data_IF_375315780770
#
_entry.id   IF_375315780770
#
_cell.length_a   1.000
_cell.length_b   1.000
_cell.length_c   1.000
_cell.angle_alpha   90.00
_cell.angle_beta   90.00
_cell.angle_gamma   90.00
#
_symmetry.space_group_name_H-M   'P 1'
#
loop_
_entity.id
_entity.type
_entity.pdbx_description
1 polymer ?
#
# COMPACT_ATOMS: atom_id res chain seq x y z
N UNK A 1 34.85 -9.09 -59.91
CA UNK A 1 34.12 -9.75 -59.21
C UNK A 1 33.68 -9.09 -57.71
N UNK A 2 33.32 -7.92 -57.14
CA UNK A 2 33.46 -7.49 -56.20
C UNK A 2 31.41 -7.41 -55.67
N UNK A 3 31.87 -8.52 -54.44
CA UNK A 3 31.21 -8.42 -52.99
C UNK A 3 29.88 -7.34 -52.69
N UNK A 4 28.48 -7.48 -52.78
CA UNK A 4 27.61 -6.59 -52.30
C UNK A 4 27.31 -7.11 -50.71
N UNK A 5 27.85 -6.36 -49.73
CA UNK A 5 27.52 -6.91 -48.90
C UNK A 5 25.71 -6.16 -48.39
N UNK A 6 25.10 -7.29 -47.73
CA UNK A 6 23.56 -6.58 -47.92
C UNK A 6 23.27 -6.53 -46.22
N UNK A 7 23.28 -5.62 -45.93
CA UNK A 7 23.03 -5.15 -43.94
C UNK A 7 21.70 -5.52 -44.13
N UNK A 8 21.55 -5.98 -43.47
CA UNK A 8 19.73 -6.74 -42.75
C UNK A 8 19.54 -5.84 -42.04
N UNK A 9 18.63 -4.72 -41.24
CA UNK A 9 18.50 -3.86 -40.39
C UNK A 9 16.93 -4.58 -39.67
N UNK A 10 17.43 -5.52 -38.81
CA UNK A 10 16.93 -5.97 -37.89
C UNK A 10 15.88 -5.26 -37.07
N UNK A 11 14.63 -4.31 -37.53
CA UNK A 11 13.60 -3.92 -35.99
C UNK A 11 13.31 -4.71 -34.97
N UNK A 12 13.84 -4.79 -33.95
CA UNK A 12 13.38 -5.41 -32.61
C UNK A 12 12.52 -4.71 -32.06
N UNK A 13 10.95 -5.20 -32.51
CA UNK A 13 10.16 -5.14 -31.65
C UNK A 13 9.71 -5.23 -30.53
N UNK A 14 10.39 -4.45 -29.35
CA UNK A 14 10.20 -5.02 -27.93
C UNK A 14 8.24 -4.93 -27.49
N UNK A 15 7.65 -6.03 -27.91
CA UNK A 15 6.65 -5.49 -26.78
C UNK A 15 6.33 -5.96 -25.81
N UNK A 16 6.78 -4.60 -24.72
CA UNK A 16 6.51 -4.33 -23.43
C UNK A 16 5.34 -5.61 -23.16
N UNK A 17 5.42 -6.42 -22.28
CA UNK A 17 4.44 -6.91 -21.60
C UNK A 17 3.67 -6.00 -20.52
N UNK A 18 2.31 -6.24 -20.34
CA UNK A 18 1.47 -5.21 -19.68
C UNK A 18 2.32 -6.22 -17.82
N UNK A 19 2.46 -5.15 -17.13
CA UNK A 19 2.42 -5.47 -15.99
C UNK A 19 1.08 -6.47 -15.54
N UNK A 20 1.73 -7.41 -14.97
CA UNK A 20 0.93 -8.69 -14.22
C UNK A 20 0.12 -7.51 -12.89
N UNK A 21 -1.24 -7.55 -12.96
CA UNK A 21 -2.06 -7.41 -12.02
C UNK A 21 -1.68 -7.97 -10.59
N UNK A 22 -0.77 -8.12 -9.31
CA UNK A 22 -0.49 -8.74 -8.83
C UNK A 22 -1.63 -8.56 -7.31
N UNK A 23 -2.27 -7.24 -7.66
CA UNK A 23 -3.18 -7.57 -6.66
C UNK A 23 -4.39 -8.01 -6.90
N UNK A 24 -5.05 -8.37 -8.02
CA UNK A 24 -5.68 -9.58 -7.87
C UNK A 24 -5.34 -11.05 -8.19
N UNK A 25 -4.30 -11.10 -8.49
CA UNK A 25 -3.77 -12.36 -8.43
C UNK A 25 -3.41 -12.75 -7.16
N UNK A 26 -2.78 -11.67 -6.22
CA UNK A 26 -2.21 -12.68 -4.84
C UNK A 26 -3.63 -12.27 -3.98
N UNK A 27 -4.64 -11.02 -4.19
CA UNK A 27 -5.09 -10.81 -3.27
C UNK A 27 -6.95 -11.27 -3.30
N UNK A 28 -7.25 -12.09 -2.84
CA UNK A 28 -8.57 -13.28 -3.28
C UNK A 28 -9.81 -11.68 -3.11
N UNK A 29 -11.36 -11.87 -3.31
CA UNK A 29 -11.76 -10.97 -3.00
C UNK A 29 -12.51 -11.30 -1.06
N UNK A 30 -12.11 -12.24 -0.78
CA UNK A 30 -11.95 -13.09 0.29
C UNK A 30 -10.90 -12.45 1.35
N UNK A 31 -10.23 -11.54 0.87
CA UNK A 31 -8.91 -10.71 1.62
C UNK A 31 -7.75 -11.56 1.82
N UNK A 32 -7.19 -10.69 2.48
CA UNK A 32 -5.48 -11.54 2.68
C UNK A 32 -4.87 -10.02 4.10
N UNK A 33 -4.30 -10.51 4.85
CA UNK A 33 -4.07 -9.93 6.32
C UNK A 33 -2.38 -9.93 5.97
N UNK A 34 -1.91 -9.16 6.60
CA UNK A 34 -0.62 -8.87 6.75
C UNK A 34 -0.29 -8.42 7.89
N UNK A 35 1.13 -8.73 8.36
CA UNK A 35 1.21 -7.61 10.06
C UNK A 35 3.01 -8.07 9.93
N UNK A 36 3.49 -7.10 10.78
CA UNK A 36 4.69 -6.88 10.95
C UNK A 36 4.63 -6.34 12.44
N UNK A 37 5.52 -6.93 13.71
CA UNK A 37 5.77 -6.59 14.76
C UNK A 37 7.35 -6.17 15.09
N UNK A 38 7.74 -5.16 15.30
CA UNK A 38 9.10 -4.75 15.66
C UNK A 38 9.39 -5.36 16.65
N UNK A 39 10.59 -6.06 17.10
CA UNK A 39 11.35 -6.43 18.43
C UNK A 39 11.77 -5.11 19.07
N UNK A 40 12.32 -5.50 20.31
CA UNK A 40 13.60 -4.92 20.97
C UNK A 40 14.49 -4.51 20.49
N UNK A 41 15.28 -5.36 19.35
CA UNK A 41 15.96 -5.01 19.22
C UNK A 41 16.16 -4.24 17.80
N UNK A 42 15.22 -4.71 17.16
CA UNK A 42 14.92 -3.62 15.71
C UNK A 42 14.13 -2.33 16.41
N UNK A 43 13.82 -2.19 17.10
CA UNK A 43 13.49 -0.88 17.83
C UNK A 43 14.97 0.13 18.27
N UNK A 44 15.57 -0.92 19.13
CA UNK A 44 17.01 -0.02 19.91
C UNK A 44 18.05 0.20 18.20
N UNK A 45 18.36 -0.58 17.42
CA UNK A 45 18.86 -0.44 16.15
C UNK A 45 18.28 1.15 15.38
N UNK A 46 16.82 1.15 15.46
CA UNK A 46 16.42 2.24 14.49
C UNK A 46 15.72 3.25 15.60
N UNK A 47 16.13 3.73 16.31
CA UNK A 47 15.76 4.88 17.41
C UNK A 47 14.76 5.92 17.08
N UNK A 48 14.99 6.47 15.41
CA UNK A 48 13.95 7.18 14.80
C UNK A 48 12.27 6.52 14.70
N UNK A 49 11.96 5.26 15.03
CA UNK A 49 11.48 4.63 14.51
C UNK A 49 10.02 4.39 15.76
N UNK A 50 9.12 5.25 15.33
CA UNK A 50 7.65 5.09 16.49
C UNK A 50 7.06 4.47 16.50
N UNK A 51 6.45 3.70 15.33
CA UNK A 51 5.18 2.35 14.72
C UNK A 51 6.23 1.30 15.28
N UNK A 52 5.82 0.53 16.21
CA UNK A 52 5.83 -1.02 16.95
C UNK A 52 5.14 -2.04 16.01
N UNK A 53 4.02 -1.54 15.49
CA UNK A 53 3.43 -2.87 14.56
C UNK A 53 2.58 -2.54 13.86
N UNK A 54 2.41 -2.54 12.33
CA UNK A 54 1.64 -2.50 11.31
C UNK A 54 0.74 -3.70 11.05
N UNK A 55 -0.38 -3.41 10.90
CA UNK A 55 -1.52 -4.74 10.43
C UNK A 55 -1.96 -4.00 9.36
N UNK A 56 -2.39 -4.98 7.96
CA UNK A 56 -2.56 -4.69 7.22
C UNK A 56 -3.94 -5.61 6.44
N UNK A 57 -4.83 -4.98 6.17
CA UNK A 57 -6.40 -6.02 5.55
C UNK A 57 -6.11 -5.57 4.26
N UNK A 58 -6.28 -6.25 3.16
CA UNK A 58 -6.62 -5.78 1.75
C UNK A 58 -7.78 -7.06 1.03
N UNK A 59 -9.33 -6.45 1.32
CA UNK A 59 -10.07 -7.35 1.08
C UNK A 59 -11.39 -6.61 -0.29
N UNK A 60 -12.53 -7.23 -0.65
CA UNK A 60 -13.31 -6.66 -1.59
C UNK A 60 -14.52 -6.58 -0.53
N UNK A 61 -15.31 -5.42 0.24
CA UNK A 61 -16.47 -5.43 1.17
C UNK A 61 -17.56 -5.35 0.42
N UNK A 62 -17.59 -4.51 -0.53
CA UNK A 62 -18.55 -3.99 -1.23
C UNK A 62 -18.66 -4.78 -2.58
N UNK A 63 -19.92 -4.77 -2.94
CA UNK A 63 -20.13 -5.57 -4.27
C UNK A 63 -20.39 -4.41 -5.42
N UNK A 64 -20.24 -3.26 -5.42
CA UNK A 64 -19.64 -1.86 -5.69
C UNK A 64 -18.40 -1.79 -6.19
N UNK A 65 -17.65 -2.13 -5.20
CA UNK A 65 -16.32 -2.07 -5.31
C UNK A 65 -15.73 -2.97 -6.36
N UNK A 66 -15.42 -1.96 -7.33
CA UNK A 66 -14.60 -2.43 -9.18
C UNK A 66 -14.09 -4.06 -8.35
N UNK A 67 -14.12 -4.63 -9.62
CA UNK A 67 -13.50 -6.15 -9.27
C UNK A 67 -12.08 -5.92 -9.15
N UNK A 68 -11.37 -5.16 -9.55
CA UNK A 68 -9.69 -4.44 -9.68
C UNK A 68 -9.03 -4.01 -8.76
N UNK A 69 -9.87 -3.77 -7.51
CA UNK A 69 -9.85 -2.84 -6.54
C UNK A 69 -9.89 -3.51 -5.21
N UNK A 70 -9.04 -3.27 -3.87
CA UNK A 70 -9.44 -3.57 -2.68
C UNK A 70 -9.34 -2.60 -2.14
N UNK A 71 -10.67 -2.80 -0.93
CA UNK A 71 -10.18 -2.07 0.34
C UNK A 71 -9.54 -2.14 1.05
N UNK A 72 -9.15 -1.10 1.98
CA UNK A 72 -7.87 -1.24 2.45
C UNK A 72 -8.10 -0.68 3.91
N UNK A 73 -7.44 -1.93 4.89
CA UNK A 73 -7.23 -1.11 6.30
C UNK A 73 -6.09 -1.09 6.72
N UNK A 74 -5.54 0.05 7.37
CA UNK A 74 -4.13 -0.18 8.08
C UNK A 74 -4.24 0.35 9.64
N UNK A 75 -3.41 -0.73 10.72
CA UNK A 75 -3.51 -0.80 12.36
C UNK A 75 -1.93 0.22 12.04
N UNK A 76 -1.99 1.18 12.66
CA UNK A 76 -0.16 1.61 12.69
C UNK A 76 -0.43 1.83 14.74
N UNK A 77 0.22 0.81 14.83
CA UNK A 77 0.60 1.34 16.90
C UNK A 77 1.96 2.39 16.78
N UNK A 78 1.45 2.69 18.04
CA UNK A 78 2.86 4.09 18.42
C UNK A 78 3.37 3.83 19.74
N UNK A 79 4.61 3.69 19.69
CA UNK A 79 5.37 3.35 21.37
C UNK A 79 4.82 4.23 21.90
N UNK A 80 4.32 4.57 23.06
CA UNK A 80 3.85 5.33 23.88
C UNK A 80 2.53 6.00 23.91
N UNK A 81 1.72 5.83 22.91
CA UNK A 81 0.10 5.71 22.51
C UNK A 81 -0.38 4.94 23.51
N UNK A 82 -2.06 5.20 23.96
CA UNK A 82 -2.74 4.27 24.36
C UNK A 82 -3.72 3.74 23.02
N UNK A 83 -3.58 4.59 22.13
CA UNK A 83 -4.61 4.03 21.03
C UNK A 83 -3.71 3.94 19.41
N UNK A 84 -4.16 2.77 18.74
CA UNK A 84 -3.62 2.88 17.44
C UNK A 84 -4.01 4.20 16.42
N UNK A 85 -3.54 4.30 15.20
CA UNK A 85 -3.77 4.83 14.11
C UNK A 85 -4.36 4.04 13.43
N UNK A 86 -5.53 4.45 12.51
CA UNK A 86 -6.26 3.54 11.40
C UNK A 86 -6.13 4.49 10.05
N UNK A 87 -5.69 3.77 9.32
CA UNK A 87 -6.01 4.07 7.91
C UNK A 87 -7.03 3.62 7.13
N UNK A 88 -7.74 3.94 6.39
CA UNK A 88 -8.79 3.38 5.37
C UNK A 88 -8.54 4.06 4.33
N UNK A 89 -9.24 3.22 3.28
CA UNK A 89 -8.44 3.30 1.95
C UNK A 89 -9.02 2.69 0.95
N UNK A 90 -8.94 2.80 -0.65
CA UNK A 90 -9.06 1.91 -1.58
C UNK A 90 -7.62 2.11 -2.09
N UNK A 91 -6.93 0.44 -3.20
CA UNK A 91 -6.20 0.22 -3.60
C UNK A 91 -6.46 -0.21 -4.76
N UNK A 92 -6.07 0.38 -6.24
CA UNK A 92 -6.12 -0.57 -7.71
C UNK A 92 -4.95 -0.44 -8.22
N UNK A 93 -4.89 -1.13 -9.19
CA UNK A 93 -3.86 -1.54 -9.88
C UNK A 93 -3.31 -0.58 -10.81
N UNK A 94 -1.77 -0.16 -10.77
CA UNK A 94 -1.33 1.04 -11.90
C UNK A 94 -0.18 0.52 -12.42
N UNK A 95 0.00 0.67 -13.53
CA UNK A 95 1.30 0.63 -14.49
C UNK A 95 2.22 1.77 -14.33
N UNK A 96 1.68 3.30 -13.67
CA UNK A 96 2.08 4.12 -13.43
C UNK A 96 2.14 4.85 -12.24
N UNK A 97 1.91 3.50 -11.01
CA UNK A 97 2.46 3.98 -9.80
C UNK A 97 3.60 4.96 -8.69
N UNK A 98 3.30 5.58 -7.99
CA UNK A 98 3.92 6.08 -7.41
C UNK A 98 4.41 7.67 -8.67
N UNK A 99 3.86 7.67 -9.45
CA UNK A 99 3.97 8.92 -10.34
C UNK A 99 3.11 10.31 -10.00
N UNK A 100 3.75 11.38 -10.49
CA UNK A 100 3.10 12.92 -10.29
C UNK A 100 2.05 13.29 -12.23
N UNK A 101 1.63 14.06 -11.75
CA UNK A 101 1.21 14.63 -13.11
C UNK A 101 1.98 14.68 -14.51
N UNK A 102 3.45 14.51 -14.18
CA UNK A 102 4.66 15.28 -15.17
C UNK A 102 4.93 13.77 -15.24
N UNK A 103 5.03 13.13 -14.33
CA UNK A 103 5.60 11.23 -14.36
C UNK A 103 6.83 11.80 -13.61
N UNK A 104 6.61 12.75 -12.59
CA UNK A 104 8.14 12.49 -12.04
C UNK A 104 8.02 11.38 -10.85
N UNK A 105 8.93 10.59 -9.78
CA UNK A 105 8.24 10.14 -8.96
C UNK A 105 8.24 10.44 -7.28
N UNK A 106 7.45 10.43 -7.05
CA UNK A 106 6.49 10.93 -5.64
C UNK A 106 7.59 10.49 -4.76
N UNK A 107 7.44 8.94 -4.75
CA UNK A 107 8.04 8.26 -3.08
C UNK A 107 9.51 8.31 -3.84
N UNK A 108 10.63 8.33 -2.97
CA UNK A 108 12.31 8.16 -3.94
C UNK A 108 12.50 6.23 -3.53
N UNK A 109 11.89 6.37 -2.55
CA UNK A 109 12.50 4.75 -2.30
C UNK A 109 11.53 3.67 -2.64
N UNK A 110 10.34 3.68 -3.71
CA UNK A 110 9.81 2.65 -4.25
C UNK A 110 10.17 3.13 -5.81
N UNK A 111 10.67 1.99 -5.97
CA UNK A 111 11.70 1.98 -7.70
C UNK A 111 10.86 1.06 -8.96
N UNK A 112 9.88 0.47 -8.65
CA UNK A 112 8.70 0.22 -9.78
C UNK A 112 8.20 0.84 -10.35
N UNK A 113 7.55 0.36 -11.38
CA UNK A 113 6.17 1.39 -12.14
C UNK A 113 5.04 1.13 -11.81
N UNK A 114 4.73 -0.01 -11.80
CA UNK A 114 3.86 -1.04 -11.76
C UNK A 114 3.32 -1.55 -10.09
N UNK A 115 2.45 -1.39 -9.60
CA UNK A 115 1.97 -1.69 -8.00
C UNK A 115 0.37 -1.81 -7.82
N UNK A 116 0.35 -2.14 -6.92
CA UNK A 116 -1.30 -1.16 -6.03
C UNK A 116 -0.93 0.11 -5.64
N UNK A 117 -1.49 0.94 -6.65
CA UNK A 117 -1.53 2.48 -6.01
C UNK A 117 -2.46 2.59 -4.92
N UNK A 118 -2.54 2.78 -3.54
CA UNK A 118 -3.82 3.06 -2.66
C UNK A 118 -3.95 4.56 -2.52
N UNK A 119 -4.96 4.91 -1.97
CA UNK A 119 -5.46 6.29 -1.44
C UNK A 119 -6.10 5.89 -0.26
N UNK A 120 -5.67 6.68 0.78
CA UNK A 120 -6.17 7.19 2.54
C UNK A 120 -7.58 8.31 2.18
N UNK A 121 -8.45 7.50 2.76
CA UNK A 121 -9.52 8.46 2.87
C UNK A 121 -9.28 9.85 3.88
N UNK A 122 -9.77 11.00 3.89
CA UNK A 122 -9.87 11.71 4.81
C UNK A 122 -10.79 12.53 5.32
N UNK A 123 -11.18 13.69 5.86
CA UNK A 123 -12.31 14.58 6.16
C UNK A 123 -12.90 13.94 7.21
N UNK A 124 -14.40 13.86 7.54
CA UNK A 124 -14.95 14.26 8.12
C UNK A 124 -15.69 12.98 8.07
N UNK A 125 -16.14 11.85 8.87
CA UNK A 125 -17.35 10.90 8.54
C UNK A 125 -16.82 9.92 7.18
N UNK A 126 -15.60 9.59 6.67
CA UNK A 126 -15.26 9.09 5.88
C UNK A 126 -15.59 9.81 4.40
N UNK A 127 -15.15 10.74 4.10
CA UNK A 127 -15.79 11.71 2.97
C UNK A 127 -14.39 11.25 2.12
N UNK A 128 -15.15 10.86 0.88
CA UNK A 128 -14.34 10.66 -0.51
C UNK A 128 -13.29 11.58 -0.90
N UNK A 129 -12.69 12.82 0.53
CA UNK A 129 -11.45 13.64 0.43
C UNK A 129 -10.45 12.80 0.79
N UNK A 130 -9.17 13.16 -0.22
CA UNK A 130 -7.74 12.21 -0.51
C UNK A 130 -7.16 12.62 0.76
N UNK A 131 -6.91 11.25 1.54
CA UNK A 131 -6.19 11.44 2.61
C UNK A 131 -4.51 11.18 2.68
N UNK A 132 -3.85 10.94 1.60
CA UNK A 132 -2.70 10.59 1.08
C UNK A 132 -2.59 9.33 0.22
N UNK A 133 -1.78 9.73 -0.62
CA UNK A 133 -1.87 8.34 -1.63
C UNK A 133 -0.27 7.93 -1.82
N UNK A 134 -0.24 6.34 -1.79
CA UNK A 134 0.61 5.34 -1.66
C UNK A 134 0.79 4.33 -2.46
N UNK A 135 2.09 3.93 -2.70
CA UNK A 135 1.90 2.35 -3.80
C UNK A 135 2.23 1.58 -2.50
N UNK A 136 1.58 0.16 -2.85
CA UNK A 136 2.17 -0.84 -1.95
C UNK A 136 2.54 -1.90 -3.10
N UNK A 137 3.60 -2.51 -2.73
CA UNK A 137 4.55 -3.70 -3.43
C UNK A 137 3.88 -5.15 -2.91
N UNK A 138 3.85 -5.86 -3.87
CA UNK A 138 3.20 -7.23 -3.50
C UNK A 138 4.35 -7.75 -3.82
N UNK A 139 4.73 -8.90 -3.21
CA UNK A 139 6.06 -9.99 -3.45
C UNK A 139 5.03 -11.01 -4.46
N UNK A 140 5.92 -11.75 -5.65
CA UNK A 140 4.96 -12.25 -6.54
C UNK A 140 4.70 -13.60 -6.00
N UNK A 141 5.04 -14.05 -5.00
CA UNK A 141 4.43 -15.54 -4.38
C UNK A 141 3.31 -15.00 -3.52
N UNK A 142 3.12 -13.75 -3.27
CA UNK A 142 2.41 -13.28 -2.43
C UNK A 142 2.66 -13.49 -0.97
N UNK A 143 3.43 -13.49 -0.40
CA UNK A 143 3.82 -14.13 0.92
C UNK A 143 4.51 -12.72 2.09
N UNK A 144 4.60 -11.70 1.13
CA UNK A 144 5.14 -10.15 1.33
C UNK A 144 4.29 -9.01 1.08
N UNK A 145 4.06 -8.41 1.54
CA UNK A 145 4.07 -7.13 0.94
C UNK A 145 4.72 -5.92 1.49
N UNK A 146 5.38 -4.63 0.48
CA UNK A 146 5.69 -3.38 1.33
C UNK A 146 5.36 -2.46 0.86
N UNK A 147 4.85 -1.55 2.38
CA UNK A 147 4.27 -0.19 2.50
C UNK A 147 5.07 1.00 2.04
N UNK A 148 4.56 2.02 1.30
CA UNK A 148 6.20 2.70 1.02
C UNK A 148 5.41 4.44 1.18
N UNK A 149 4.56 4.62 2.34
CA UNK A 149 4.67 6.08 2.40
C UNK A 149 4.89 6.96 2.41
N UNK A 150 4.68 8.30 2.00
CA UNK A 150 5.60 10.07 1.82
C UNK A 150 5.77 10.39 3.27
N UNK A 151 5.07 11.58 3.45
CA UNK A 151 5.78 12.60 4.38
C UNK A 151 4.81 12.02 5.30
N UNK A 152 3.59 11.85 5.37
CA UNK A 152 2.48 11.28 6.45
C UNK A 152 1.07 11.08 5.20
N UNK A 153 -0.01 10.46 6.49
CA UNK A 153 -1.17 10.38 5.75
C UNK A 153 -2.21 10.36 6.60
N UNK A 154 -3.46 10.42 6.03
CA UNK A 154 -4.75 10.92 7.01
C UNK A 154 -5.25 9.61 7.65
N UNK A 155 -5.66 9.65 8.99
CA UNK A 155 -6.29 8.72 9.62
C UNK A 155 -6.88 9.01 10.89
N UNK A 156 -7.70 7.51 11.47
CA UNK A 156 -8.09 7.84 13.11
C UNK A 156 -8.04 7.53 13.83
N UNK A 157 -7.40 8.27 15.45
CA UNK A 157 -7.19 7.71 16.66
C UNK A 157 -8.21 6.68 16.82
N UNK A 158 -7.78 5.53 17.06
CA UNK A 158 -9.35 4.85 16.96
C UNK A 158 -9.89 4.42 16.48
N UNK A 159 -10.76 3.52 16.08
CA UNK A 159 -11.45 2.88 15.15
C UNK A 159 -12.65 3.45 14.76
N UNK A 160 -13.38 4.78 15.21
CA UNK A 160 -14.58 5.71 14.82
C UNK A 160 -14.17 6.97 13.83
N UNK A 161 -14.21 6.39 12.52
CA UNK A 161 -14.44 7.23 11.36
C UNK A 161 -15.48 8.15 11.15
N UNK A 162 -16.48 8.53 12.13
CA UNK A 162 -17.78 9.31 12.22
C UNK A 162 -16.54 10.92 12.82
N UNK A 163 -15.34 10.78 12.80
CA UNK A 163 -14.69 12.22 13.79
C UNK A 163 -14.12 12.41 12.84
N UNK A 164 -13.38 13.33 12.58
CA UNK A 164 -12.59 14.11 11.88
C UNK A 164 -11.03 13.83 11.91
N UNK A 165 -10.47 13.46 10.64
CA UNK A 165 -9.13 12.49 10.29
C UNK A 165 -8.42 13.67 11.14
N UNK A 166 -7.45 12.58 11.19
CA UNK A 166 -6.07 13.29 11.56
C UNK A 166 -4.68 13.18 10.42
N UNK A 167 -3.42 14.42 10.28
CA UNK A 167 -2.98 14.17 9.23
C UNK A 167 -2.09 13.67 10.44
N UNK A 168 -0.62 12.24 10.19
CA UNK A 168 0.38 11.54 11.07
C UNK A 168 1.15 11.78 10.39
N UNK A 169 2.33 12.76 10.47
CA UNK A 169 3.27 12.66 10.27
C UNK A 169 4.09 11.41 10.44
N UNK A 170 5.02 10.97 9.29
CA UNK A 170 5.69 9.94 9.40
C UNK A 170 7.33 10.40 9.57
N UNK A 171 8.02 10.00 9.94
CA UNK A 171 9.68 10.36 10.03
C UNK A 171 10.46 9.21 9.33
N UNK A 172 11.34 9.11 8.87
CA UNK A 172 11.94 9.06 7.68
C UNK A 172 12.21 7.40 7.85
N UNK A 173 12.16 6.69 9.26
CA UNK A 173 12.36 5.36 9.64
C UNK A 173 10.59 5.41 9.75
N UNK A 174 9.46 5.79 9.87
CA UNK A 174 8.00 5.12 9.88
C UNK A 174 7.65 5.37 8.38
N UNK A 175 7.94 5.12 7.49
CA UNK A 175 7.68 5.23 5.84
C UNK A 175 7.48 4.21 4.99
N UNK A 176 8.17 3.12 5.41
CA UNK A 176 8.40 1.50 4.64
C UNK A 176 8.12 0.77 5.59
N UNK A 177 7.53 -0.19 5.05
CA UNK A 177 7.03 -0.94 6.45
C UNK A 177 6.72 -2.90 5.18
N UNK A 178 7.57 -3.62 5.67
CA UNK A 178 7.89 -4.66 4.98
C UNK A 178 6.49 -5.51 5.99
N UNK A 179 5.89 -6.48 5.21
CA UNK A 179 4.65 -6.87 6.07
C UNK A 179 4.92 -8.48 5.47
N UNK A 180 4.65 -9.28 6.72
CA UNK A 180 4.74 -10.63 6.09
C UNK A 180 2.68 -11.12 5.81
N UNK A 181 2.64 -11.81 5.43
CA UNK A 181 0.79 -12.94 4.99
C UNK A 181 0.77 -13.14 5.89
N UNK A 182 -0.17 -12.94 6.90
CA UNK A 182 -0.69 -14.02 8.47
C UNK A 182 -1.81 -14.88 7.70
N UNK A 183 -2.47 -15.35 8.96
CA UNK A 183 -3.79 -15.97 8.94
C UNK A 183 -4.71 -14.85 9.03
N UNK A 184 -5.63 -14.92 7.44
CA UNK A 184 -6.92 -13.98 7.63
C UNK A 184 -7.51 -13.56 8.95
N UNK A 185 -7.35 -14.59 10.40
CA UNK A 185 -7.79 -14.22 11.32
C UNK A 185 -7.55 -13.26 12.53
N UNK A 186 -6.32 -12.79 11.97
CA UNK A 186 -5.54 -11.78 12.32
C UNK A 186 -5.90 -10.51 12.11
N UNK A 187 -6.63 -10.20 11.32
CA UNK A 187 -7.12 -8.89 10.52
C UNK A 187 -8.68 -9.02 11.24
N UNK A 188 -9.75 -10.18 11.24
CA UNK A 188 -11.30 -10.00 12.03
C UNK A 188 -11.25 -8.66 12.53
N UNK A 189 -10.66 -8.83 13.67
CA UNK A 189 -10.76 -7.68 14.75
C UNK A 189 -10.68 -6.03 13.93
N UNK A 190 -9.70 -6.02 13.08
CA UNK A 190 -9.69 -4.84 12.43
C UNK A 190 -10.77 -4.25 11.66
N UNK A 191 -11.01 -5.55 10.59
CA UNK A 191 -12.13 -5.23 9.75
C UNK A 191 -13.51 -5.22 10.37
N UNK A 192 -13.87 -5.70 11.65
CA UNK A 192 -15.18 -5.21 12.03
C UNK A 192 -14.84 -4.11 12.61
N UNK A 193 -13.96 -3.65 13.44
CA UNK A 193 -13.79 -2.03 14.11
C UNK A 193 -14.23 -0.67 12.88
N UNK A 194 -13.76 -0.95 11.70
CA UNK A 194 -14.12 -0.12 10.75
C UNK A 194 -15.23 -0.32 10.01
N UNK A 195 -15.90 0.99 10.51
CA UNK A 195 -17.61 0.67 9.75
C UNK A 195 -16.85 1.06 8.32
N UNK A 196 -17.88 0.50 7.39
CA UNK A 196 -17.78 1.10 6.00
C UNK A 196 -19.24 1.15 5.49
N UNK A 197 -19.35 3.04 5.22
CA UNK A 197 -20.28 3.14 4.99
C UNK A 197 -20.39 3.50 3.33
#
# INVERSE_FOLDING_TARGET
>A
MKRSLCVSLSLALSSAAAAKNLLIDKIPPSGACFFRRYDEAHLRAHPGQTVVSVRLSLQRELASTAEDARDLRIELRHKGHGKAFYVVGGCAWSEEANRDVDGARLIRSFRKDAAAQCMARGGLGGSAEEGGEFPIDLAEDGASVTLYMDEGVSGWRGPDQRKKSLYLELTRQNRVFELERVDPAACVELDKSIAVD
#
